data_IF_444112145855
#
_entry.id   IF_444112145855
#
_cell.length_a   1.000
_cell.length_b   1.000
_cell.length_c   1.000
_cell.angle_alpha   90.00
_cell.angle_beta   90.00
_cell.angle_gamma   90.00
#
_symmetry.space_group_name_H-M   'P 1'
#
loop_
_entity.id
_entity.type
_entity.pdbx_description
1 polymer ?
#
# COMPACT_ATOMS: atom_id res chain seq x y z
N UNK A 1 4.81 74.66 -13.92
CA UNK A 1 3.62 73.54 -13.25
C UNK A 1 4.05 72.39 -14.51
N UNK A 2 5.40 71.73 -14.25
CA UNK A 2 5.17 70.13 -13.58
C UNK A 2 4.75 69.06 -14.12
N UNK A 3 5.01 68.25 -14.98
CA UNK A 3 4.52 66.92 -15.19
C UNK A 3 5.19 66.10 -14.78
N UNK A 4 5.60 65.25 -13.83
CA UNK A 4 6.08 64.17 -13.18
C UNK A 4 6.53 63.38 -13.97
N UNK A 5 7.89 62.84 -14.01
CA UNK A 5 8.80 61.73 -14.86
C UNK A 5 8.28 60.64 -13.66
N UNK A 6 7.38 59.65 -14.40
CA UNK A 6 7.51 58.36 -13.19
C UNK A 6 8.76 57.54 -14.38
N UNK A 7 9.72 56.86 -13.15
CA UNK A 7 10.71 55.77 -13.62
C UNK A 7 10.55 54.83 -13.83
N UNK A 8 10.77 53.97 -15.15
CA UNK A 8 10.51 53.11 -15.70
C UNK A 8 11.37 51.98 -14.78
N UNK A 9 10.60 51.42 -13.79
CA UNK A 9 11.45 50.23 -13.43
C UNK A 9 11.19 48.73 -14.37
N UNK A 10 12.68 48.86 -14.87
CA UNK A 10 12.69 47.52 -15.38
C UNK A 10 12.81 46.51 -14.71
N UNK A 11 11.37 45.49 -15.08
CA UNK A 11 10.91 44.24 -14.19
C UNK A 11 11.75 43.22 -14.80
N UNK A 12 12.83 43.28 -14.22
CA UNK A 12 13.87 42.22 -14.07
C UNK A 12 12.69 40.70 -14.18
N UNK A 13 12.24 40.11 -15.17
CA UNK A 13 11.64 39.24 -15.79
C UNK A 13 12.49 38.16 -15.55
N UNK A 14 12.64 37.36 -13.81
CA UNK A 14 13.25 36.43 -13.84
C UNK A 14 12.91 35.14 -14.57
N UNK A 15 13.43 34.71 -16.08
CA UNK A 15 13.64 33.02 -16.31
C UNK A 15 13.21 32.45 -15.41
N UNK A 16 11.66 32.14 -14.80
CA UNK A 16 11.53 31.06 -14.26
C UNK A 16 10.97 30.51 -15.36
N UNK A 17 11.82 29.86 -16.16
CA UNK A 17 11.19 28.02 -17.00
C UNK A 17 10.84 27.07 -15.75
N UNK A 18 9.04 27.07 -15.68
CA UNK A 18 8.87 25.93 -15.05
C UNK A 18 10.02 24.93 -15.19
N UNK A 19 10.55 24.45 -13.76
CA UNK A 19 11.27 23.36 -14.11
C UNK A 19 10.14 21.93 -14.33
N UNK A 20 10.37 21.42 -15.45
CA UNK A 20 9.15 19.84 -15.82
C UNK A 20 9.26 19.01 -14.37
N UNK A 21 8.38 19.08 -13.74
CA UNK A 21 8.40 17.78 -12.64
C UNK A 21 8.52 16.43 -13.53
N UNK A 22 8.59 15.67 -12.87
CA UNK A 22 8.31 14.22 -13.67
C UNK A 22 7.87 13.70 -13.40
N UNK A 23 7.24 12.79 -14.55
CA UNK A 23 5.50 12.55 -14.05
C UNK A 23 5.50 11.35 -12.91
N UNK A 24 6.69 10.81 -12.28
CA UNK A 24 6.71 9.77 -11.10
C UNK A 24 6.40 10.91 -10.20
N UNK A 25 7.22 12.00 -10.10
CA UNK A 25 6.99 13.41 -9.02
C UNK A 25 5.70 13.65 -8.53
N UNK A 26 4.82 13.94 -9.65
CA UNK A 26 3.00 13.52 -9.58
C UNK A 26 2.29 12.75 -9.76
N UNK A 27 3.00 11.89 -9.31
CA UNK A 27 2.00 10.38 -8.77
C UNK A 27 2.00 10.63 -7.57
N UNK A 28 0.82 10.01 -7.28
CA UNK A 28 0.42 9.75 -5.61
C UNK A 28 1.39 8.36 -5.09
N UNK A 29 1.43 7.63 -5.67
CA UNK A 29 2.98 6.91 -4.55
C UNK A 29 3.91 8.12 -4.73
N UNK A 30 4.93 8.68 -5.26
CA UNK A 30 5.71 9.40 -4.49
C UNK A 30 5.32 10.77 -3.75
N UNK A 31 3.76 11.42 -3.76
CA UNK A 31 3.46 12.17 -2.66
C UNK A 31 3.18 11.69 -1.37
N UNK A 32 2.56 10.38 -1.08
CA UNK A 32 1.65 9.70 0.11
C UNK A 32 2.47 8.67 -0.03
N UNK A 33 3.08 8.13 -1.04
CA UNK A 33 3.93 6.19 -0.48
C UNK A 33 5.32 6.73 -0.26
N UNK A 34 6.02 7.40 -0.17
CA UNK A 34 7.89 7.48 -0.37
C UNK A 34 7.97 8.53 1.01
N UNK A 35 8.74 7.56 1.71
CA UNK A 35 9.18 8.04 3.47
C UNK A 35 10.87 7.70 3.29
N UNK A 36 11.75 8.56 4.23
CA UNK A 36 12.94 8.11 4.81
C UNK A 36 13.18 6.76 5.38
N UNK A 37 13.90 6.08 5.57
CA UNK A 37 14.48 4.98 6.50
C UNK A 37 13.49 4.93 7.88
N UNK A 38 13.99 6.22 8.22
CA UNK A 38 14.02 6.24 9.43
C UNK A 38 11.98 6.85 9.95
N UNK A 39 11.80 7.52 8.97
CA UNK A 39 9.76 7.92 9.22
C UNK A 39 9.38 6.30 9.01
N UNK A 40 9.83 5.54 8.08
CA UNK A 40 8.85 4.32 7.67
C UNK A 40 9.27 3.14 9.20
N UNK A 41 10.58 3.88 9.76
CA UNK A 41 10.65 2.34 11.30
C UNK A 41 9.56 3.71 12.45
N UNK A 42 9.78 4.77 12.37
CA UNK A 42 8.96 5.38 13.21
C UNK A 42 7.33 4.86 13.17
N UNK A 43 7.13 4.85 11.79
CA UNK A 43 5.92 5.07 11.87
C UNK A 43 5.41 4.14 12.06
N UNK A 44 5.46 2.69 12.31
CA UNK A 44 5.70 1.23 12.18
C UNK A 44 5.67 1.06 13.39
N UNK A 45 6.80 1.50 14.47
CA UNK A 45 6.86 1.65 15.64
C UNK A 45 6.04 2.04 16.72
N UNK A 46 5.68 3.86 15.98
CA UNK A 46 3.97 4.13 16.74
C UNK A 46 2.86 3.57 16.48
N UNK A 47 2.33 2.95 15.53
CA UNK A 47 1.38 2.28 14.63
C UNK A 47 1.23 1.53 15.44
N UNK A 48 2.06 0.21 15.96
CA UNK A 48 2.21 -0.58 16.89
C UNK A 48 1.89 -0.46 18.06
N UNK A 49 2.83 0.89 18.68
CA UNK A 49 2.48 0.91 20.43
C UNK A 49 0.76 1.45 20.42
N UNK A 50 0.25 2.40 19.58
CA UNK A 50 -1.00 2.43 19.65
C UNK A 50 -1.95 1.86 19.42
N UNK A 51 -1.93 0.50 18.41
CA UNK A 51 -2.40 -0.96 18.61
C UNK A 51 -2.21 -1.76 19.69
N UNK A 52 -0.86 -1.90 20.43
CA UNK A 52 -1.11 -2.77 21.40
C UNK A 52 -1.74 -2.09 22.33
N UNK A 53 -1.69 -0.59 22.95
CA UNK A 53 -2.58 -0.02 23.81
C UNK A 53 -4.09 -0.17 23.79
N UNK A 54 -4.33 0.04 22.23
CA UNK A 54 -5.98 -0.29 22.18
C UNK A 54 -6.33 -1.47 22.48
N UNK A 55 -6.07 -2.33 22.14
CA UNK A 55 -5.95 -3.69 21.92
C UNK A 55 -5.96 -4.28 24.08
N UNK A 56 -5.03 -3.80 24.61
CA UNK A 56 -4.72 -3.65 25.83
C UNK A 56 -5.92 -3.30 26.41
N UNK A 57 -6.47 -1.90 26.28
CA UNK A 57 -7.72 -1.43 26.78
C UNK A 57 -9.05 -2.32 26.84
N UNK A 58 -9.08 -2.82 25.14
CA UNK A 58 -9.91 -3.61 25.33
C UNK A 58 -10.04 -5.15 25.89
N UNK A 59 -8.84 -5.74 26.16
CA UNK A 59 -8.89 -6.87 26.95
C UNK A 59 -8.86 -6.35 28.68
N UNK A 60 -8.54 -5.27 28.88
CA UNK A 60 -9.14 -5.38 30.34
C UNK A 60 -10.70 -5.00 30.62
N UNK A 61 -11.06 -4.32 30.01
CA UNK A 61 -12.59 -3.77 29.52
C UNK A 61 -13.38 -5.22 29.78
N UNK A 62 -12.98 -6.16 28.72
CA UNK A 62 -13.97 -7.75 28.60
C UNK A 62 -13.51 -8.24 29.78
N UNK A 63 -12.58 -8.21 30.51
CA UNK A 63 -11.71 -8.96 31.93
C UNK A 63 -10.52 -8.81 32.16
N UNK A 64 -10.78 -7.54 33.43
CA UNK A 64 -9.68 -7.28 34.51
C UNK A 64 -8.73 -7.74 34.68
N UNK A 65 -7.90 -7.15 34.44
CA UNK A 65 -6.18 -7.98 34.63
C UNK A 65 -5.82 -9.15 33.31
N UNK A 66 -6.88 -9.49 32.35
CA UNK A 66 -6.20 -10.34 31.45
C UNK A 66 -5.03 -9.69 30.79
N UNK A 67 -4.67 -8.42 30.64
CA UNK A 67 -3.69 -8.11 29.81
C UNK A 67 -2.66 -8.14 30.15
N UNK A 68 -2.39 -8.74 31.59
CA UNK A 68 -0.74 -8.91 32.09
C UNK A 68 -0.20 -10.02 31.35
N UNK A 69 -0.97 -10.79 30.93
CA UNK A 69 -0.90 -12.02 30.43
C UNK A 69 -0.03 -12.54 28.90
N UNK A 70 -0.87 -11.46 28.61
CA UNK A 70 -0.53 -11.43 26.87
C UNK A 70 0.72 -10.84 26.53
N UNK A 71 1.44 -11.12 26.10
CA UNK A 71 2.75 -11.37 24.99
C UNK A 71 2.41 -10.68 23.79
N UNK A 72 1.94 -9.07 23.62
CA UNK A 72 1.96 -8.54 22.14
C UNK A 72 2.91 -8.78 21.08
N UNK A 73 2.75 -8.70 19.88
CA UNK A 73 3.23 -8.77 19.03
C UNK A 73 4.39 -7.67 18.79
N UNK A 74 5.68 -7.20 18.34
CA UNK A 74 6.06 -6.34 18.44
C UNK A 74 6.37 -5.70 16.64
N UNK A 75 6.90 -4.55 16.39
CA UNK A 75 6.61 -4.27 15.18
C UNK A 75 7.28 -5.52 13.87
N UNK A 76 8.63 -5.33 14.39
CA UNK A 76 9.18 -6.48 13.77
C UNK A 76 8.62 -7.70 13.73
N UNK A 77 8.13 -8.55 14.42
CA UNK A 77 7.45 -9.11 14.22
C UNK A 77 6.27 -9.61 13.05
N UNK A 78 5.47 -8.49 13.35
CA UNK A 78 4.23 -8.15 12.30
C UNK A 78 5.07 -8.20 10.71
N UNK A 79 5.94 -7.15 10.91
CA UNK A 79 6.45 -7.22 9.71
C UNK A 79 7.06 -8.33 9.07
N UNK A 80 7.78 -9.31 9.84
CA UNK A 80 8.20 -10.64 9.58
C UNK A 80 7.39 -11.18 8.73
N UNK A 81 6.12 -11.29 9.50
CA UNK A 81 4.48 -12.35 9.27
C UNK A 81 4.26 -11.50 7.92
N UNK A 82 3.69 -10.58 7.84
CA UNK A 82 3.90 -9.74 6.54
C UNK A 82 4.37 -10.55 5.41
N UNK A 83 6.15 -10.36 5.57
CA UNK A 83 7.16 -10.73 4.30
C UNK A 83 6.70 -12.09 4.13
N UNK A 84 6.39 -13.15 4.98
CA UNK A 84 5.96 -14.21 4.61
C UNK A 84 4.58 -14.38 4.01
N UNK A 85 3.60 -13.58 4.15
CA UNK A 85 2.33 -13.29 2.82
C UNK A 85 2.71 -12.56 1.80
N UNK A 86 4.13 -11.88 1.96
CA UNK A 86 4.33 -11.36 0.33
C UNK A 86 4.69 -12.41 -0.44
N UNK A 87 5.37 -13.53 0.26
CA UNK A 87 5.94 -14.53 -0.37
C UNK A 87 4.53 -15.75 -1.33
N UNK A 88 3.80 -15.74 -0.68
CA UNK A 88 2.54 -16.39 -0.74
C UNK A 88 1.68 -15.80 -2.24
N UNK A 89 1.89 -14.84 -1.95
CA UNK A 89 1.40 -13.72 -3.27
C UNK A 89 1.61 -14.43 -4.47
N UNK A 90 2.61 -14.22 -4.26
CA UNK A 90 3.19 -14.75 -5.58
C UNK A 90 3.22 -16.51 -5.98
N UNK A 91 3.39 -17.35 -4.48
CA UNK A 91 2.68 -18.55 -5.06
C UNK A 91 1.13 -19.19 -5.41
N UNK A 92 -0.11 -17.94 -5.25
CA UNK A 92 -1.19 -17.70 -5.98
C UNK A 92 -1.44 -17.37 -7.33
N UNK A 93 -0.28 -16.49 -7.19
CA UNK A 93 -0.46 -15.77 -8.99
C UNK A 93 0.31 -16.32 -9.50
N UNK A 94 1.18 -17.46 -9.26
CA UNK A 94 1.47 -19.03 -10.07
C UNK A 94 -0.01 -19.56 -10.30
N UNK A 95 -0.63 -19.93 -9.22
CA UNK A 95 -1.18 -20.94 -9.77
C UNK A 95 -2.33 -20.48 -10.57
N UNK A 96 -2.98 -19.03 -10.35
CA UNK A 96 -4.36 -18.65 -11.42
C UNK A 96 -3.38 -17.73 -12.56
N UNK A 97 -2.12 -17.86 -12.62
CA UNK A 97 -1.81 -17.47 -13.69
C UNK A 97 -1.60 -16.16 -14.25
N UNK A 98 -1.67 -15.21 -13.11
CA UNK A 98 -1.76 -13.86 -13.32
C UNK A 98 -0.92 -13.45 -13.65
N UNK A 99 -0.63 -12.08 -14.48
CA UNK A 99 0.64 -11.49 -15.14
C UNK A 99 1.48 -10.69 -13.59
N UNK A 100 2.78 -10.71 -14.19
CA UNK A 100 3.78 -9.65 -12.97
C UNK A 100 3.10 -8.79 -12.56
N UNK A 101 2.54 -7.94 -13.27
CA UNK A 101 1.32 -6.49 -13.04
C UNK A 101 0.35 -6.33 -11.82
N UNK A 102 0.04 -7.78 -11.70
CA UNK A 102 -1.33 -7.93 -11.01
C UNK A 102 -0.10 -8.40 -9.76
N UNK A 103 0.75 -9.25 -9.78
CA UNK A 103 1.60 -9.55 -8.22
C UNK A 103 2.20 -8.51 -7.40
N UNK A 104 2.58 -7.81 -8.30
CA UNK A 104 3.45 -6.41 -8.03
C UNK A 104 2.53 -5.51 -7.31
N UNK A 105 1.55 -5.83 -7.60
CA UNK A 105 0.18 -4.47 -7.57
C UNK A 105 -0.27 -4.99 -6.02
N UNK A 106 -0.57 -6.51 -6.44
CA UNK A 106 -1.09 -6.98 -5.05
C UNK A 106 -0.13 -6.96 -3.59
N UNK A 107 1.24 -7.03 -3.94
CA UNK A 107 2.23 -7.05 -2.74
C UNK A 107 2.46 -5.47 -2.35
N UNK A 108 2.37 -4.34 -3.05
CA UNK A 108 2.19 -3.48 -2.80
C UNK A 108 1.20 -2.65 -2.05
N UNK A 109 -0.10 -2.92 -1.88
CA UNK A 109 -1.47 -2.97 -1.26
C UNK A 109 -1.26 -3.68 0.05
N UNK A 110 -0.49 -4.67 -0.05
CA UNK A 110 -0.89 -5.84 0.85
C UNK A 110 0.46 -4.74 1.89
N UNK A 111 1.41 -4.29 1.64
CA UNK A 111 2.61 -3.70 2.56
C UNK A 111 1.70 -2.03 2.84
N UNK A 112 1.27 -1.85 1.82
CA UNK A 112 0.38 -0.11 2.47
C UNK A 112 -0.21 0.03 3.28
N UNK A 113 -1.46 -1.10 3.19
CA UNK A 113 -2.90 -1.56 4.08
C UNK A 113 -1.75 -1.97 5.98
N UNK A 114 -0.25 -2.45 5.67
CA UNK A 114 0.11 -2.62 7.29
C UNK A 114 1.30 -1.46 7.29
N UNK A 115 1.07 -0.30 6.97
CA UNK A 115 1.75 0.64 7.35
C UNK A 115 0.66 1.78 7.53
N UNK A 116 -0.74 1.08 7.73
CA UNK A 116 -1.76 1.98 8.56
C UNK A 116 -3.03 1.06 9.40
N UNK A 117 -2.43 -0.13 9.13
CA UNK A 117 -2.98 -1.27 10.13
C UNK A 117 -1.92 -2.23 11.03
N UNK A 118 -2.50 -2.89 11.88
CA UNK A 118 -1.52 -3.84 12.71
C UNK A 118 -2.66 -5.06 11.66
N UNK A 119 -1.21 -6.08 12.21
CA UNK A 119 -1.78 -7.44 12.37
C UNK A 119 -2.65 -8.55 13.32
N UNK A 120 -2.78 -7.63 14.07
CA UNK A 120 -3.65 -8.15 15.35
C UNK A 120 -4.91 -8.01 15.27
N UNK A 121 -5.08 -6.41 14.43
CA UNK A 121 -6.84 -6.52 13.75
C UNK A 121 -6.98 -7.18 13.08
N UNK A 122 -6.11 -7.30 11.94
CA UNK A 122 -6.32 -7.85 10.42
C UNK A 122 -5.36 -8.76 9.93
N UNK A 123 -5.95 -9.81 9.93
CA UNK A 123 -4.67 -11.11 9.76
C UNK A 123 -4.74 -10.99 8.11
N UNK A 124 -2.96 -11.74 8.06
CA UNK A 124 -2.57 -10.97 6.76
C UNK A 124 -2.92 -12.17 5.85
N UNK A 125 -3.46 -13.33 5.95
CA UNK A 125 -4.38 -14.43 5.28
C UNK A 125 -5.15 -13.65 4.74
N UNK A 126 -6.44 -13.27 5.22
CA UNK A 126 -7.27 -12.33 4.67
C UNK A 126 -7.06 -10.84 3.71
N UNK A 127 -6.28 -10.34 4.28
CA UNK A 127 -5.66 -8.69 3.63
C UNK A 127 -5.08 -9.37 2.23
N UNK A 128 -4.44 -10.33 2.09
CA UNK A 128 -3.78 -11.08 1.27
C UNK A 128 -4.34 -11.41 -0.08
N UNK A 129 -5.55 -12.22 0.23
CA UNK A 129 -6.42 -12.56 -0.55
C UNK A 129 -7.49 -11.08 -1.39
N UNK A 130 -7.77 -10.70 -0.45
CA UNK A 130 -8.50 -9.07 -0.39
C UNK A 130 -7.90 -8.30 -1.39
N UNK A 131 -6.47 -7.96 -1.29
CA UNK A 131 -5.40 -7.20 -1.96
C UNK A 131 -5.34 -7.63 -3.36
N UNK A 132 -5.06 -8.65 -3.03
CA UNK A 132 -4.64 -9.46 -4.75
C UNK A 132 -6.29 -9.62 -5.70
N UNK A 133 -7.35 -9.69 -4.74
CA UNK A 133 -8.67 -9.75 -5.80
C UNK A 133 -8.65 -8.22 -6.16
N UNK A 134 -8.16 -7.08 -5.14
CA UNK A 134 -8.47 -5.70 -5.90
C UNK A 134 -7.30 -5.64 -6.72
N UNK A 135 -6.66 -5.77 -6.56
CA UNK A 135 -5.28 -5.97 -7.81
C UNK A 135 -5.47 -6.76 -9.10
N UNK A 136 -6.40 -7.61 -8.79
CA UNK A 136 -7.00 -8.27 -10.10
C UNK A 136 -8.09 -6.85 -11.34
N UNK A 137 -8.69 -6.28 -10.23
CA UNK A 137 -9.67 -5.34 -10.83
C UNK A 137 -8.83 -3.96 -11.21
N UNK A 138 -7.83 -3.67 -10.54
CA UNK A 138 -7.43 -2.20 -10.75
C UNK A 138 -6.71 -2.31 -11.95
N UNK A 139 -5.75 -3.55 -12.63
CA UNK A 139 -5.04 -4.16 -13.46
C UNK A 139 -5.70 -4.41 -14.35
N UNK A 140 -7.17 -4.33 -14.24
CA UNK A 140 -7.59 -4.85 -15.91
C UNK A 140 -7.80 -6.53 -16.12
N UNK A 141 -7.40 -7.20 -14.72
CA UNK A 141 -7.36 -8.76 -15.54
C UNK A 141 -8.82 -9.17 -14.38
N UNK A 142 -10.19 -8.82 -14.42
CA UNK A 142 -10.89 -9.29 -13.71
C UNK A 142 -11.51 -10.42 -13.61
N UNK A 143 -11.51 -11.42 -12.10
CA UNK A 143 -11.88 -12.31 -12.45
C UNK A 143 -13.22 -12.33 -11.31
N UNK A 144 -14.23 -13.38 -11.87
CA UNK A 144 -15.68 -13.40 -10.66
C UNK A 144 -15.06 -13.69 -9.26
N UNK A 145 -15.78 -13.01 -8.49
CA UNK A 145 -15.45 -13.87 -6.61
C UNK A 145 -15.66 -14.99 -6.74
N UNK A 146 -16.78 -16.09 -7.25
CA UNK A 146 -16.55 -17.30 -7.06
C UNK A 146 -15.37 -18.17 -7.87
N UNK A 147 -15.27 -17.66 -8.85
CA UNK A 147 -14.28 -18.54 -9.78
C UNK A 147 -12.67 -18.00 -9.11
N UNK A 148 -12.40 -16.85 -8.10
CA UNK A 148 -11.56 -16.79 -6.96
C UNK A 148 -11.53 -17.68 -5.71
N UNK A 149 -12.79 -17.48 -4.78
CA UNK A 149 -12.66 -18.49 -3.59
C UNK A 149 -12.72 -19.93 -4.29
N UNK A 150 -13.00 -20.34 -5.02
CA UNK A 150 -13.73 -21.36 -5.21
C UNK A 150 -12.00 -22.15 -5.29
N UNK A 151 -11.25 -21.48 -6.10
CA UNK A 151 -9.58 -22.29 -6.28
C UNK A 151 -8.85 -21.78 -5.12
N UNK A 152 -9.51 -21.40 -3.59
CA UNK A 152 -8.74 -20.79 -2.77
C UNK A 152 -9.40 -21.93 -1.66
N UNK A 153 -8.57 -22.89 -0.86
CA UNK A 153 -9.12 -23.56 0.08
C UNK A 153 -9.66 -22.57 1.11
N UNK A 154 -10.92 -23.02 1.99
CA UNK A 154 -11.16 -22.78 3.19
C UNK A 154 -11.36 -20.79 3.06
N UNK A 155 -11.63 -20.58 2.14
CA UNK A 155 -12.20 -19.48 1.94
C UNK A 155 -13.61 -19.00 1.07
N UNK A 156 -13.95 -18.24 2.04
CA UNK A 156 -15.85 -17.56 1.24
C UNK A 156 -16.22 -16.25 0.60
N UNK A 157 -16.60 -15.91 -0.12
CA UNK A 157 -16.62 -14.61 -0.84
C UNK A 157 -16.94 -13.69 0.31
N UNK A 158 -17.28 -13.95 1.13
CA UNK A 158 -17.78 -13.00 2.13
C UNK A 158 -16.38 -12.53 2.36
N UNK A 159 -15.97 -13.58 2.98
CA UNK A 159 -14.42 -12.86 3.49
C UNK A 159 -13.40 -11.59 2.98
N UNK A 160 -13.45 -11.77 1.69
CA UNK A 160 -12.74 -11.17 0.26
C UNK A 160 -13.67 -9.84 0.06
N UNK A 161 -14.89 -9.75 0.26
CA UNK A 161 -15.93 -8.44 0.15
C UNK A 161 -15.80 -7.76 1.23
N UNK A 162 -16.09 -8.54 2.54
CA UNK A 162 -16.14 -8.01 3.94
C UNK A 162 -14.72 -6.59 4.10
N UNK A 163 -13.55 -7.23 3.25
CA UNK A 163 -12.28 -6.52 3.82
C UNK A 163 -12.12 -5.69 2.42
N UNK A 164 -13.05 -5.84 0.99
CA UNK A 164 -12.62 -4.54 0.07
C UNK A 164 -12.62 -3.56 0.30
N UNK A 165 -13.56 -2.90 0.92
CA UNK A 165 -13.28 -1.19 1.26
C UNK A 165 -12.87 -0.59 2.18
N UNK A 166 -12.25 -1.77 3.04
CA UNK A 166 -11.56 -1.46 4.14
C UNK A 166 -9.95 -1.02 3.74
N UNK A 167 -9.44 -2.18 2.85
CA UNK A 167 -8.17 -2.18 1.91
C UNK A 167 -8.17 -1.07 0.96
N UNK A 168 -9.45 -0.37 0.39
CA UNK A 168 -9.35 0.50 -0.75
C UNK A 168 -9.07 1.94 0.44
N UNK A 169 -9.66 1.96 1.30
CA UNK A 169 -9.88 3.15 2.31
C UNK A 169 -8.43 3.09 2.96
N UNK A 170 -7.95 2.11 3.58
CA UNK A 170 -6.50 2.18 3.96
C UNK A 170 -5.40 2.54 2.83
N UNK A 171 -5.60 2.06 1.73
CA UNK A 171 -4.66 2.82 0.11
C UNK A 171 -5.08 3.83 0.16
N UNK A 172 -6.22 5.02 1.08
CA UNK A 172 -6.72 6.38 0.19
C UNK A 172 -7.02 6.19 -1.10
N UNK A 173 -7.35 4.69 -1.35
CA UNK A 173 -8.20 5.23 -3.31
C UNK A 173 -7.36 4.82 -4.19
N UNK A 174 -5.83 4.73 -3.65
CA UNK A 174 -4.49 4.89 -4.36
C UNK A 174 -3.94 3.72 -4.85
N UNK A 175 -4.97 3.54 -6.35
CA UNK A 175 -4.71 2.66 -6.95
C UNK A 175 -3.28 1.93 -7.62
N UNK A 176 -3.12 3.33 -8.64
CA UNK A 176 -1.79 3.95 -9.42
C UNK A 176 -0.46 2.80 -8.59
N UNK A 177 -0.11 1.88 -8.89
CA UNK A 177 1.40 1.58 -8.40
C UNK A 177 2.49 1.69 -10.09
N UNK A 178 3.47 2.45 -9.80
CA UNK A 178 4.87 2.35 -10.81
C UNK A 178 5.23 1.02 -10.41
N UNK A 179 5.21 0.17 -11.25
CA UNK A 179 6.06 -0.80 -10.99
C UNK A 179 8.18 -1.04 -11.46
N UNK A 180 8.68 -1.45 -10.77
CA UNK A 180 10.19 -1.42 -11.28
C UNK A 180 10.19 -2.24 -12.77
N UNK A 181 9.22 -3.50 -12.40
CA UNK A 181 9.37 -4.37 -13.39
C UNK A 181 9.49 -3.32 -15.33
N UNK A 182 8.62 -2.52 -15.30
CA UNK A 182 8.54 -1.56 -16.04
C UNK A 182 9.47 -0.67 -16.17
N UNK A 183 9.87 -0.48 -15.21
CA UNK A 183 11.58 0.50 -15.24
C UNK A 183 12.36 -0.24 -15.98
N UNK A 184 12.67 -1.09 -15.32
CA UNK A 184 13.98 -2.16 -15.90
C UNK A 184 13.96 -2.97 -17.45
N UNK A 185 12.49 -2.99 -17.80
CA UNK A 185 12.48 -2.84 -19.42
C UNK A 185 12.35 -1.72 -20.06
N UNK A 186 12.50 -0.47 -19.68
CA UNK A 186 12.33 0.78 -20.52
C UNK A 186 14.69 0.33 -20.87
N UNK A 187 14.83 0.07 -19.31
CA UNK A 187 16.36 0.42 -19.09
C UNK A 187 16.78 -0.67 -20.25
N UNK A 188 16.36 -2.02 -20.31
CA UNK A 188 16.33 -3.28 -21.12
C UNK A 188 16.56 -2.46 -23.05
N UNK A 189 15.08 -2.19 -22.94
CA UNK A 189 15.32 -1.73 -25.09
C UNK A 189 16.15 -0.59 -24.71
N UNK A 190 16.30 0.88 -23.72
CA UNK A 190 17.61 1.86 -24.18
C UNK A 190 19.28 1.04 -24.12
N UNK A 191 19.73 0.12 -23.63
CA UNK A 191 20.81 -0.73 -23.33
C UNK A 191 20.66 -1.13 -25.11
N UNK A 192 19.72 -1.80 -25.88
CA UNK A 192 19.89 -1.81 -27.10
C UNK A 192 20.66 -0.76 -27.84
N UNK A 193 20.25 0.13 -27.91
CA UNK A 193 19.93 1.05 -28.71
C UNK A 193 21.76 1.73 -28.10
N UNK A 194 22.38 1.40 -27.57
CA UNK A 194 24.09 2.06 -27.01
C UNK A 194 24.73 1.71 -28.12
N UNK A 195 26.02 2.28 -28.82
CA UNK A 195 26.54 2.60 -29.44
C UNK A 195 27.78 1.16 -29.28
N UNK A 196 27.61 0.85 -28.22
CA UNK A 196 28.87 -0.17 -28.40
C UNK A 196 27.90 -1.72 -27.21
N UNK A 197 26.86 -2.03 -28.21
CA UNK A 197 25.94 -3.23 -27.83
C UNK A 197 26.39 -3.93 -27.32
N UNK A 198 26.19 -4.37 -25.91
CA UNK A 198 26.64 -5.89 -26.11
C UNK A 198 25.95 -7.44 -26.86
N UNK A 199 26.32 -8.33 -27.14
CA UNK A 199 25.73 -9.70 -27.94
C UNK A 199 24.14 -9.78 -27.26
N UNK A 200 23.34 -9.48 -27.86
CA UNK A 200 22.08 -9.59 -27.65
C UNK A 200 21.41 -11.11 -26.60
N UNK A 201 22.30 -11.66 -26.21
CA UNK A 201 22.64 -12.89 -25.60
C UNK A 201 22.73 -12.54 -24.14
N UNK A 202 23.78 -11.85 -23.91
CA UNK A 202 23.86 -10.73 -22.64
C UNK A 202 23.11 -10.03 -22.18
N UNK A 203 22.82 -9.46 -23.07
CA UNK A 203 21.69 -8.79 -22.96
C UNK A 203 19.99 -8.99 -22.17
N UNK A 204 19.75 -10.43 -22.81
CA UNK A 204 19.01 -11.33 -22.14
C UNK A 204 18.85 -12.23 -20.80
N UNK A 205 20.23 -12.19 -20.68
CA UNK A 205 20.77 -12.75 -19.85
C UNK A 205 20.72 -12.28 -18.52
N UNK A 206 21.49 -11.03 -18.56
CA UNK A 206 21.65 -9.93 -17.55
C UNK A 206 20.16 -9.22 -17.33
N UNK A 207 19.02 -9.25 -18.35
CA UNK A 207 17.54 -8.99 -18.17
C UNK A 207 16.90 -10.04 -17.22
N UNK A 208 16.87 -11.25 -17.61
CA UNK A 208 15.97 -12.30 -16.85
C UNK A 208 16.72 -12.41 -15.30
N UNK A 209 18.02 -12.32 -14.79
CA UNK A 209 18.74 -12.43 -14.07
C UNK A 209 18.23 -10.86 -13.20
N UNK A 210 18.35 -10.02 -13.62
CA UNK A 210 17.50 -8.58 -13.11
C UNK A 210 16.21 -8.99 -12.73
N UNK A 211 15.43 -9.68 -13.70
CA UNK A 211 13.63 -9.80 -13.06
C UNK A 211 14.05 -10.60 -12.14
N UNK A 212 14.90 -11.45 -11.92
CA UNK A 212 15.04 -12.48 -10.43
C UNK A 212 15.30 -11.13 -9.38
N UNK A 213 15.84 -10.58 -9.34
CA UNK A 213 16.20 -9.35 -8.25
C UNK A 213 15.32 -8.33 -8.07
N UNK A 214 14.48 -7.99 -9.08
CA UNK A 214 12.94 -6.99 -9.26
C UNK A 214 11.52 -7.97 -8.48
N UNK A 215 11.87 -9.08 -8.64
CA UNK A 215 11.13 -10.03 -8.01
C UNK A 215 11.38 -9.99 -6.33
N UNK A 216 12.82 -10.21 -5.40
CA UNK A 216 13.11 -10.12 -4.23
C UNK A 216 13.33 -8.81 -3.63
N UNK A 217 13.38 -7.86 -4.75
CA UNK A 217 12.80 -6.28 -4.57
C UNK A 217 12.27 -6.15 -3.35
N UNK A 218 10.66 -6.93 -3.93
CA UNK A 218 9.34 -6.58 -3.84
C UNK A 218 9.04 -7.33 -2.51
N UNK A 219 10.17 -7.67 -1.66
CA UNK A 219 10.31 -8.37 -0.53
C UNK A 219 10.64 -7.71 0.42
N UNK A 220 11.21 -6.23 0.24
CA UNK A 220 12.21 -5.54 0.86
C UNK A 220 11.22 -4.23 0.60
N UNK A 221 11.57 -2.97 1.41
CA UNK A 221 11.35 -2.17 2.05
C UNK A 221 11.45 -0.92 0.32
N UNK A 222 12.44 -1.84 -0.57
CA UNK A 222 12.55 -0.25 -1.36
C UNK A 222 11.69 0.82 -2.16
N UNK A 223 10.82 -0.10 -2.22
CA UNK A 223 9.48 0.60 -2.97
C UNK A 223 8.97 1.62 -2.22
N UNK A 224 9.10 1.51 -1.02
CA UNK A 224 8.80 2.84 -0.17
C UNK A 224 10.08 4.34 0.19
N UNK A 225 10.78 3.93 -0.08
CA UNK A 225 12.46 4.43 -0.14
C UNK A 225 12.98 5.35 -1.29
N UNK A 226 12.76 4.69 -2.63
CA UNK A 226 13.53 4.75 -3.65
C UNK A 226 12.45 4.65 -4.80
N UNK A 227 12.64 5.15 -5.97
CA UNK A 227 11.99 5.62 -7.08
C UNK A 227 12.35 3.95 -7.67
N UNK A 228 11.37 3.74 -8.72
CA UNK A 228 11.25 2.70 -9.46
C UNK A 228 12.42 2.29 -10.71
N UNK A 229 12.97 3.40 -11.04
CA UNK A 229 13.68 3.60 -12.02
C UNK A 229 15.52 3.20 -11.01
N UNK A 230 15.70 3.85 -10.07
CA UNK A 230 16.64 3.92 -9.30
C UNK A 230 16.56 2.17 -8.83
N UNK A 231 15.24 1.48 -8.36
CA UNK A 231 15.41 0.23 -7.92
C UNK A 231 16.06 -0.48 -9.05
N UNK A 232 15.32 -0.45 -10.47
CA UNK A 232 15.72 -1.10 -11.46
C UNK A 232 17.04 -1.18 -11.75
N UNK A 233 17.82 0.54 -12.02
CA UNK A 233 18.61 0.19 -12.03
C UNK A 233 19.90 -0.42 -11.18
N UNK A 234 19.64 -0.89 -9.73
CA UNK A 234 20.21 -1.26 -8.88
C UNK A 234 20.25 -2.88 -9.27
N UNK A 235 19.00 -3.56 -9.71
CA UNK A 235 19.21 -4.80 -10.12
C UNK A 235 19.50 -5.35 -11.01
N UNK A 236 19.77 -4.03 -12.27
CA UNK A 236 20.12 -4.26 -12.91
C UNK A 236 21.96 -4.67 -12.69
N UNK A 237 22.34 -3.80 -11.92
CA UNK A 237 23.76 -3.42 -11.65
C UNK A 237 24.01 -5.09 -11.04
N UNK A 238 23.36 -4.87 -9.87
CA UNK A 238 23.51 -6.33 -9.24
C UNK A 238 23.83 -7.94 -10.53
N UNK A 239 22.61 -7.75 -11.57
CA UNK A 239 23.00 -8.30 -12.60
C UNK A 239 24.34 -8.31 -13.51
N UNK A 240 24.68 -7.66 -13.77
CA UNK A 240 25.56 -7.00 -14.38
C UNK A 240 26.19 -5.66 -14.13
N UNK A 241 27.14 -5.33 -13.17
CA UNK A 241 27.66 -4.30 -13.23
C UNK A 241 28.09 -3.31 -14.52
N UNK A 242 28.44 -3.77 -14.85
CA UNK A 242 29.58 -3.36 -16.53
C UNK A 242 28.22 -2.62 -17.12
N UNK A 243 26.98 -3.43 -17.33
CA UNK A 243 26.09 -2.99 -18.14
C UNK A 243 25.32 -2.18 -17.29
N UNK A 244 24.86 -2.12 -15.62
CA UNK A 244 24.10 -0.84 -15.56
C UNK A 244 25.44 0.50 -15.16
N UNK A 245 26.33 0.52 -15.09
CA UNK A 245 27.33 1.36 -15.56
C UNK A 245 27.26 2.09 -17.21
N UNK A 246 27.50 1.37 -17.76
CA UNK A 246 27.61 2.00 -19.12
C UNK A 246 26.07 2.55 -20.03
N UNK A 247 25.44 1.99 -19.48
CA UNK A 247 23.97 2.75 -19.32
C UNK A 247 23.92 4.16 -18.44
N UNK A 248 24.35 4.30 -17.46
CA UNK A 248 24.00 5.49 -16.81
C UNK A 248 25.19 6.36 -17.07
N UNK A 249 26.68 6.17 -18.27
CA UNK A 249 27.22 7.29 -18.12
C UNK A 249 26.53 7.30 -19.62
N UNK A 250 26.16 6.82 -20.51
CA UNK A 250 25.36 7.04 -21.42
C UNK A 250 24.02 8.50 -21.32
N UNK A 251 23.41 7.93 -20.27
CA UNK A 251 22.23 8.94 -19.67
C UNK A 251 23.17 10.14 -18.84
N UNK A 252 23.99 9.77 -18.55
CA UNK A 252 24.52 11.11 -17.72
C UNK A 252 24.21 11.05 -16.08
N UNK A 253 24.05 9.90 -15.72
CA UNK A 253 23.12 9.46 -14.59
C UNK A 253 24.68 8.62 -12.97
N UNK A 254 25.76 9.21 -14.07
CA UNK A 254 26.45 7.90 -13.12
C UNK A 254 26.90 8.68 -11.32
N UNK A 255 26.57 9.65 -11.20
CA UNK A 255 26.59 10.77 -9.92
C UNK A 255 24.92 9.74 -8.91
N UNK A 256 24.05 8.65 -9.34
CA UNK A 256 23.13 8.09 -9.04
C UNK A 256 23.68 7.06 -8.47
N UNK A 257 25.11 6.73 -9.19
CA UNK A 257 25.49 5.24 -8.95
C UNK A 257 25.62 4.96 -7.32
N UNK A 258 26.07 5.78 -6.58
CA UNK A 258 26.03 5.61 -5.01
C UNK A 258 24.83 5.38 -4.11
N UNK A 259 24.00 5.51 -4.74
CA UNK A 259 22.44 5.32 -4.38
C UNK A 259 22.05 3.99 -4.98
N UNK A 260 22.08 3.59 -6.42
CA UNK A 260 22.22 2.09 -6.81
C UNK A 260 22.73 1.00 -6.12
N UNK A 261 23.97 1.04 -5.56
CA UNK A 261 24.78 0.55 -4.52
C UNK A 261 24.48 0.17 -3.18
N UNK A 262 23.09 1.55 -2.68
CA UNK A 262 22.69 1.46 -1.39
C UNK A 262 21.18 0.60 -1.40
N UNK A 263 20.36 0.58 -2.58
CA UNK A 263 19.24 0.13 -2.87
C UNK A 263 19.98 -1.42 -3.22
N UNK A 264 20.83 -2.22 -3.67
CA UNK A 264 21.45 -3.32 -4.16
C UNK A 264 21.76 -4.02 -2.87
N UNK A 265 22.01 -3.54 -1.84
CA UNK A 265 22.70 -3.83 -0.32
C UNK A 265 21.68 -4.10 0.45
N UNK A 266 20.65 -3.43 0.19
CA UNK A 266 19.40 -3.55 0.80
C UNK A 266 18.42 -5.02 0.17
N UNK A 267 18.59 -4.94 -0.97
CA UNK A 267 17.94 -5.86 -1.90
C UNK A 267 18.41 -7.09 -1.59
N UNK A 268 19.90 -7.13 -1.45
CA UNK A 268 20.36 -8.31 -0.83
C UNK A 268 20.27 -8.71 0.59
N UNK A 269 20.28 -7.87 1.39
CA UNK A 269 20.19 -8.14 2.68
C UNK A 269 18.99 -8.25 3.44
N UNK A 270 17.75 -7.60 2.67
CA UNK A 270 16.35 -7.35 3.49
C UNK A 270 15.47 -8.45 2.40
N UNK A 271 15.86 -8.76 1.21
CA UNK A 271 15.34 -9.76 0.24
C UNK A 271 15.51 -11.34 0.62
N UNK A 272 15.35 -11.58 1.69
CA UNK A 272 15.38 -13.16 2.32
C UNK A 272 13.97 -13.40 2.48
N UNK A 273 13.57 -14.53 2.20
CA UNK A 273 12.23 -15.33 2.50
C UNK A 273 12.27 -15.67 4.34
N UNK A 274 11.49 -14.94 5.05
CA UNK A 274 11.88 -15.27 6.55
C UNK A 274 11.33 -16.69 6.81
N UNK A 275 12.03 -17.47 7.79
CA UNK A 275 11.71 -18.54 8.18
C UNK A 275 10.45 -18.95 9.03
N UNK A 276 10.22 -20.06 7.91
CA UNK A 276 8.61 -20.73 8.30
C UNK A 276 8.42 -21.25 9.71
N UNK A 277 9.39 -21.58 10.63
CA UNK A 277 9.48 -22.00 11.90
C UNK A 277 9.21 -20.31 13.03
N UNK A 278 9.80 -19.37 12.73
CA UNK A 278 9.93 -18.46 13.67
C UNK A 278 8.42 -17.94 13.34
N UNK A 279 7.98 -17.60 11.55
CA UNK A 279 6.56 -17.26 11.66
C UNK A 279 5.44 -18.00 12.02
N UNK A 280 5.64 -19.49 12.27
CA UNK A 280 4.61 -20.01 13.03
C UNK A 280 4.76 -19.92 14.41
N UNK A 281 5.46 -19.55 14.92
CA UNK A 281 5.75 -18.88 16.09
C UNK A 281 4.62 -17.73 16.66
N UNK A 282 5.05 -16.66 15.92
CA UNK A 282 4.79 -15.55 15.81
C UNK A 282 3.15 -15.57 15.42
N UNK A 283 2.55 -16.58 14.66
CA UNK A 283 0.77 -16.83 14.06
C UNK A 283 0.55 -17.13 15.53
N UNK A 284 1.29 -18.32 16.34
CA UNK A 284 1.06 -19.26 17.22
C UNK A 284 0.67 -17.72 18.28
N UNK A 285 1.33 -17.01 18.22
CA UNK A 285 1.23 -15.33 19.13
C UNK A 285 -0.14 -15.22 19.40
N UNK A 286 0.18 -14.46 17.51
CA UNK A 286 -0.76 -13.58 16.99
C UNK A 286 -2.47 -14.40 17.49
N UNK A 287 -2.87 -15.50 17.69
CA UNK A 287 -4.01 -15.49 18.15
C UNK A 287 -4.28 -15.75 19.70
N UNK A 288 -3.20 -15.47 20.53
CA UNK A 288 -3.15 -14.99 21.80
C UNK A 288 -3.44 -13.39 21.91
N UNK A 289 -2.72 -12.75 21.13
CA UNK A 289 -3.12 -11.30 21.06
C UNK A 289 -4.22 -10.74 20.08
N UNK A 290 -5.21 -11.44 19.20
CA UNK A 290 -5.89 -10.83 18.26
C UNK A 290 -6.82 -9.72 19.27
N UNK A 291 -7.06 -8.84 18.61
CA UNK A 291 -7.95 -8.01 19.28
C UNK A 291 -9.51 -8.52 19.01
N UNK A 292 -10.00 -8.33 20.48
CA UNK A 292 -11.39 -9.13 21.00
C UNK A 292 -12.52 -8.66 19.95
N UNK A 293 -12.55 -7.39 19.71
CA UNK A 293 -13.83 -6.95 19.23
C UNK A 293 -13.52 -7.44 17.58
N UNK A 294 -12.92 -7.72 17.38
CA UNK A 294 -12.43 -8.14 15.91
C UNK A 294 -12.22 -9.93 15.53
N UNK A 295 -13.04 -10.43 16.80
CA UNK A 295 -12.86 -11.64 17.03
C UNK A 295 -14.57 -12.58 17.15
N UNK A 296 -15.33 -12.83 15.92
CA UNK A 296 -16.59 -13.43 15.53
C UNK A 296 -16.95 -14.41 16.93
N UNK A 297 -17.61 -13.96 17.68
CA UNK A 297 -18.51 -14.34 18.75
C UNK A 297 -17.80 -14.35 19.89
N UNK A 298 -17.05 -13.50 20.07
CA UNK A 298 -16.24 -12.60 21.73
C UNK A 298 -17.23 -11.79 22.03
N UNK A 299 -16.97 -11.52 23.48
CA UNK A 299 -18.31 -10.42 24.11
C UNK A 299 -17.70 -9.51 23.53
N UNK A 300 -16.94 -8.71 23.30
CA UNK A 300 -16.42 -7.45 22.43
C UNK A 300 -16.84 -7.22 21.42
N UNK A 301 -16.66 -8.11 20.33
CA UNK A 301 -17.26 -8.28 19.19
C UNK A 301 -19.28 -7.94 18.98
N UNK A 302 -19.74 -9.13 19.90
CA UNK A 302 -21.19 -8.86 20.13
C UNK A 302 -21.55 -7.51 20.77
N UNK A 303 -20.61 -7.18 21.28
CA UNK A 303 -21.26 -5.55 21.94
C UNK A 303 -20.73 -4.23 21.13
N UNK A 304 -20.02 -4.31 20.14
CA UNK A 304 -19.76 -3.60 19.18
C UNK A 304 -21.23 -3.54 17.81
N UNK A 305 -20.87 -5.08 17.59
CA UNK A 305 -22.37 -5.31 17.19
C UNK A 305 -23.51 -4.46 16.98
N UNK A 306 -24.07 -5.02 18.83
CA UNK A 306 -24.85 -4.44 19.18
C UNK A 306 -24.92 -2.54 19.26
N UNK A 307 -24.25 -2.21 18.96
CA UNK A 307 -23.75 -0.42 19.44
C UNK A 307 -24.05 0.16 17.86
N UNK A 308 -23.71 -0.83 16.91
CA UNK A 308 -23.43 -0.50 15.68
C UNK A 308 -25.18 -0.36 15.27
N UNK A 309 -25.53 -1.73 15.56
CA UNK A 309 -27.01 -1.57 15.23
C UNK A 309 -28.31 -0.60 15.78
N UNK A 310 -27.93 0.08 17.05
CA UNK A 310 -28.58 1.02 18.18
C UNK A 310 -27.97 2.20 16.83
N UNK A 311 -27.27 2.38 16.42
CA UNK A 311 -26.78 3.90 16.36
C UNK A 311 -27.08 3.65 14.51
N UNK A 312 -27.58 2.60 14.01
CA UNK A 312 -28.31 2.51 12.86
C UNK A 312 -29.47 2.97 12.63
N UNK A 313 -30.45 2.04 14.19
CA UNK A 313 -31.37 2.22 13.96
C UNK A 313 -31.77 3.40 14.70
N UNK A 314 -31.06 4.34 15.40
CA UNK A 314 -31.28 6.01 15.67
C UNK A 314 -31.34 6.87 14.40
N UNK A 315 -29.99 6.38 13.73
CA UNK A 315 -30.11 6.94 12.27
C UNK A 315 -31.08 7.01 11.44
N UNK A 316 -31.88 5.62 11.14
CA UNK A 316 -32.94 5.12 10.37
C UNK A 316 -34.25 5.62 11.00
N UNK A 317 -34.60 6.19 12.17
CA UNK A 317 -35.47 6.75 13.05
C UNK A 317 -35.47 8.48 12.96
N UNK A 318 -34.12 8.59 12.50
CA UNK A 318 -33.84 10.48 12.19
C UNK A 318 -34.59 10.66 11.00
N UNK A 319 -34.00 10.18 9.81
CA UNK A 319 -34.32 9.79 8.50
C UNK A 319 -35.93 9.94 8.65
N UNK A 320 -36.38 8.66 9.19
CA UNK A 320 -37.66 8.38 9.00
C UNK A 320 -38.89 9.67 9.63
N UNK A 321 -38.80 10.52 10.69
CA UNK A 321 -38.70 11.41 10.83
C UNK A 321 -38.52 12.58 10.36
N UNK A 322 -37.73 12.98 9.28
CA UNK A 322 -37.59 13.62 8.48
C UNK A 322 -38.19 13.63 7.48
N UNK A 323 -38.43 12.52 6.74
CA UNK A 323 -39.25 11.99 5.52
C UNK A 323 -40.56 12.38 5.76
N UNK A 324 -41.28 11.92 7.19
CA UNK A 324 -42.58 12.29 7.78
C UNK A 324 -43.08 13.92 7.73
N UNK A 325 -41.88 14.56 8.29
CA UNK A 325 -42.14 15.78 8.35
C UNK A 325 -42.27 16.49 6.39
N UNK A 326 -41.50 16.17 5.99
CA UNK A 326 -41.17 16.88 4.88
C UNK A 326 -42.41 16.34 4.27
N UNK A 327 -43.64 15.07 4.40
CA UNK A 327 -43.90 14.82 3.77
C UNK A 327 -45.79 15.40 4.30
N UNK A 328 -45.37 15.81 5.96
CA UNK A 328 -46.60 16.59 6.00
C UNK A 328 -46.75 18.06 5.67
N UNK A 329 -45.06 18.92 5.50
CA UNK A 329 -45.25 20.11 5.41
C UNK A 329 -45.22 20.39 3.33
N UNK A 330 -45.89 19.12 2.51
CA UNK A 330 -46.73 19.14 1.07
C UNK A 330 -45.61 19.38 0.09
N UNK A 331 -44.23 18.82 0.64
CA UNK A 331 -42.78 18.74 0.40
C UNK A 331 -42.50 17.68 0.04
N UNK A 332 -42.84 16.46 -0.66
CA UNK A 332 -42.31 15.25 -0.74
C UNK A 332 -41.13 14.76 -1.62
N UNK A 333 -40.75 16.16 -2.34
CA UNK A 333 -38.87 16.01 -2.85
C UNK A 333 -38.15 16.57 -2.60
N UNK A 334 -38.29 17.54 -1.68
CA UNK A 334 -37.54 17.94 -0.81
C UNK A 334 -37.36 19.07 -2.35
N UNK A 335 -37.91 20.91 -1.70
CA UNK A 335 -37.75 22.13 -2.21
C UNK A 335 -36.16 23.01 -2.55
N UNK A 336 -35.67 22.56 -3.57
CA UNK A 336 -34.62 23.29 -3.67
C UNK A 336 -33.48 22.45 -3.24
N UNK A 337 -31.57 22.30 -4.22
CA UNK A 337 -30.89 21.99 -3.26
C UNK A 337 -30.16 23.22 -2.66
N UNK A 338 -30.36 23.43 -1.38
CA UNK A 338 -30.06 24.41 -0.52
C UNK A 338 -28.37 23.95 -0.20
N UNK A 339 -27.33 23.63 -1.00
CA UNK A 339 -26.36 22.88 -0.52
C UNK A 339 -25.25 23.46 0.29
N UNK A 340 -25.66 24.38 0.87
CA UNK A 340 -25.50 23.93 2.53
C UNK A 340 -25.51 23.36 3.50
N UNK A 341 -26.78 22.67 3.35
CA UNK A 341 -27.41 21.46 4.34
C UNK A 341 -26.77 20.25 4.74
N UNK A 342 -26.28 19.44 3.21
CA UNK A 342 -25.85 18.14 2.83
C UNK A 342 -24.47 17.99 3.43
N UNK A 343 -23.60 19.31 3.41
CA UNK A 343 -22.56 19.50 3.74
C UNK A 343 -22.20 19.08 5.29
N UNK A 344 -22.67 19.69 6.11
CA UNK A 344 -22.85 19.52 7.80
C UNK A 344 -23.20 18.30 8.50
N UNK A 345 -24.04 17.44 7.16
CA UNK A 345 -24.33 15.90 7.47
C UNK A 345 -23.12 15.01 7.20
N UNK A 346 -22.27 15.42 6.27
CA UNK A 346 -21.11 14.73 5.85
C UNK A 346 -19.95 14.57 6.41
N UNK A 347 -19.54 15.89 7.23
CA UNK A 347 -18.59 15.73 8.17
C UNK A 347 -18.46 15.52 9.54
N UNK A 348 -19.32 15.05 10.07
CA UNK A 348 -19.99 13.92 11.58
C UNK A 348 -19.23 12.48 10.75
N UNK A 349 -19.42 12.19 10.12
CA UNK A 349 -18.83 10.84 9.34
C UNK A 349 -17.52 10.50 9.49
N UNK A 350 -16.73 11.71 10.42
CA UNK A 350 -14.88 11.07 10.69
C UNK A 350 -14.72 9.96 12.01
#
# INVERSE_FOLDING_TARGET
MAVEQVPSSSLDVANDTPSKTPLYEGSTQYQHWRFSPEQLHKTREVLNIDAVAAIRNTFEADSPGSSSDIQFLTYEEEILLVKLYVTKITQLCGHFRFPEEVEATAISYLKRFYLKNTVMDWHPKNVMLTALFLATKTTNHPISLEAYTSNIPRTAPSDVLDLEFLVAQSLAFEFAVWHVHRALWGIWLDVQDLPDSAPLERLQQAYDSALQYVRTSRITDAEFIFTPSQIALACLSLADPDLALRWATAKGVEANMGITERVAAMVTRDGVVPSVEVVREIDRRLRLCKNPEKVVGSKAYIAKQAKMEKEAEVKRARKAEEIRKAMEDGDPFGSELDGARIIEELDEDD
#
